data_IF_267636733533
#
_entry.id   IF_267636733533
#
_cell.length_a   1.000
_cell.length_b   1.000
_cell.length_c   1.000
_cell.angle_alpha   90.00
_cell.angle_beta   90.00
_cell.angle_gamma   90.00
#
_symmetry.space_group_name_H-M   'P 1'
#
loop_
_entity.id
_entity.type
_entity.pdbx_description
1 polymer ?
#
# COMPACT_ATOMS: atom_id res chain seq x y z
N UNK A 1 -4.19 0.63 21.60
CA UNK A 1 -2.77 -0.03 22.02
C UNK A 1 -2.19 -0.34 20.54
N UNK A 2 -2.52 -1.13 20.20
CA UNK A 2 -1.36 -1.92 18.90
C UNK A 2 -2.46 -1.63 17.50
N UNK A 3 -3.70 -1.45 17.73
CA UNK A 3 -4.42 -1.05 16.21
C UNK A 3 -4.00 0.70 16.11
N UNK A 4 -3.76 1.35 17.38
CA UNK A 4 -3.23 2.84 16.92
C UNK A 4 -1.87 2.88 16.67
N UNK A 5 -0.88 2.02 16.83
CA UNK A 5 0.67 1.82 16.54
C UNK A 5 0.33 1.24 15.38
N UNK A 6 -0.09 0.41 15.02
CA UNK A 6 -0.65 -0.16 13.56
C UNK A 6 -1.05 1.05 12.32
N UNK A 7 -1.97 1.80 12.77
CA UNK A 7 -2.29 2.85 12.02
C UNK A 7 -1.50 3.98 12.00
N UNK A 8 -0.91 3.78 13.17
CA UNK A 8 0.16 5.07 12.95
C UNK A 8 1.19 5.28 12.35
N UNK A 9 2.06 3.90 12.33
CA UNK A 9 3.05 4.00 11.30
C UNK A 9 2.35 3.82 10.08
N UNK A 10 1.54 3.35 9.70
CA UNK A 10 1.19 3.38 8.28
C UNK A 10 0.69 4.45 7.90
N UNK A 11 -0.02 5.81 8.51
CA UNK A 11 -0.67 6.93 8.41
C UNK A 11 1.15 7.52 8.35
N UNK A 12 1.94 6.96 8.94
CA UNK A 12 3.20 8.52 9.33
C UNK A 12 4.08 7.89 7.98
N UNK A 13 3.89 6.36 7.12
CA UNK A 13 5.02 5.95 6.16
C UNK A 13 4.27 6.48 4.86
N UNK A 14 2.84 6.85 4.71
CA UNK A 14 2.21 7.13 4.00
C UNK A 14 2.17 8.71 3.65
N UNK A 15 2.70 9.06 4.63
CA UNK A 15 2.93 10.69 4.62
C UNK A 15 4.48 11.37 4.37
N UNK A 16 5.09 10.42 4.95
CA UNK A 16 6.38 10.16 4.11
C UNK A 16 6.79 10.47 2.65
N UNK A 17 5.99 9.04 2.39
CA UNK A 17 6.08 9.04 0.70
C UNK A 17 5.16 10.05 -0.24
N UNK A 18 3.92 10.43 0.37
CA UNK A 18 3.55 11.88 -0.53
C UNK A 18 3.80 13.23 -0.28
N UNK A 19 5.17 13.47 0.69
CA UNK A 19 5.51 14.38 0.54
C UNK A 19 7.59 14.40 0.03
N UNK A 20 7.87 13.32 0.37
CA UNK A 20 8.71 12.75 -0.76
C UNK A 20 8.81 12.39 -2.11
N UNK A 21 7.70 12.20 -2.90
CA UNK A 21 7.67 11.70 -4.14
C UNK A 21 6.48 12.75 -4.78
N UNK A 22 6.72 13.84 -5.63
CA UNK A 22 6.12 14.26 -6.83
C UNK A 22 6.21 13.21 -7.70
N UNK A 23 6.82 12.15 -8.38
CA UNK A 23 6.02 10.83 -9.12
C UNK A 23 5.03 10.44 -8.52
N UNK A 24 3.91 10.15 -9.27
CA UNK A 24 2.66 9.51 -8.80
C UNK A 24 3.29 8.06 -8.66
N UNK A 25 3.96 7.59 -9.76
CA UNK A 25 4.17 6.13 -9.85
C UNK A 25 5.15 5.83 -8.32
N UNK A 26 6.23 6.31 -8.50
CA UNK A 26 7.40 6.25 -7.36
C UNK A 26 6.50 6.66 -5.95
N UNK A 27 5.81 7.28 -5.82
CA UNK A 27 4.59 7.89 -5.14
C UNK A 27 3.67 6.30 -4.11
N UNK A 28 3.07 5.88 -5.06
CA UNK A 28 2.20 4.76 -4.95
C UNK A 28 2.58 3.35 -4.60
N UNK A 29 4.02 3.62 -5.34
CA UNK A 29 4.95 2.22 -5.18
C UNK A 29 5.53 2.10 -3.57
N UNK A 30 5.78 3.17 -3.10
CA UNK A 30 6.34 3.63 -1.66
C UNK A 30 5.18 3.31 -0.96
N UNK A 31 3.82 3.77 -0.59
CA UNK A 31 2.79 3.65 0.05
C UNK A 31 2.41 2.34 -0.12
N UNK A 32 2.40 1.59 -1.35
CA UNK A 32 2.04 0.01 -0.78
C UNK A 32 3.09 -1.08 -0.02
N UNK A 33 4.41 -0.71 -0.79
CA UNK A 33 5.41 -1.67 -0.12
C UNK A 33 5.87 -1.35 1.73
N UNK A 34 5.76 0.41 1.73
CA UNK A 34 5.48 0.06 3.58
C UNK A 34 4.58 0.20 3.75
N UNK A 35 2.99 -0.78 3.38
CA UNK A 35 2.00 -0.61 3.93
C UNK A 35 2.04 -2.18 4.29
N UNK A 36 2.61 -2.92 2.97
CA UNK A 36 2.26 -4.25 3.57
C UNK A 36 3.32 -4.65 4.70
N UNK A 37 4.69 -4.25 4.52
CA UNK A 37 5.65 -4.38 5.35
C UNK A 37 5.02 -4.16 6.85
N UNK A 38 4.02 -3.12 7.43
CA UNK A 38 3.57 -3.14 8.52
C UNK A 38 2.84 -4.42 9.10
N UNK A 39 2.57 -5.40 8.18
CA UNK A 39 2.02 -7.04 8.04
C UNK A 39 3.51 -7.98 9.30
N UNK A 40 4.23 -7.29 8.39
CA UNK A 40 5.92 -8.54 9.18
C UNK A 40 6.13 -7.57 9.93
N UNK A 41 6.13 -6.15 10.40
CA UNK A 41 6.14 -6.00 11.73
C UNK A 41 5.57 -6.35 12.95
N UNK A 42 4.29 -6.01 12.28
CA UNK A 42 3.13 -6.41 13.53
C UNK A 42 2.38 -7.92 13.84
N UNK A 43 3.52 -8.68 12.79
CA UNK A 43 2.12 -9.87 12.40
C UNK A 43 2.29 -10.63 14.10
N UNK A 44 3.06 -10.69 15.02
CA UNK A 44 3.20 -11.35 16.30
C UNK A 44 1.78 -10.60 17.05
N UNK A 45 1.78 -9.58 17.04
CA UNK A 45 0.02 -8.73 17.51
C UNK A 45 -0.94 -9.23 16.81
N UNK A 46 -1.08 -9.71 14.92
CA UNK A 46 -2.26 -9.37 14.75
C UNK A 46 -2.79 -10.38 14.55
N UNK A 47 -2.45 -11.70 14.73
CA UNK A 47 -3.25 -12.47 15.12
C UNK A 47 -3.96 -12.69 16.09
N UNK A 48 -3.96 -11.89 17.06
CA UNK A 48 -4.73 -11.76 18.22
C UNK A 48 -5.17 -10.85 18.37
N UNK A 49 -4.95 -9.35 17.75
CA UNK A 49 -5.72 -8.26 17.18
C UNK A 49 -7.18 -8.60 16.39
N UNK A 50 -7.45 -9.51 15.64
CA UNK A 50 -8.49 -9.88 14.81
C UNK A 50 -9.55 -10.45 15.31
N UNK A 51 -9.07 -11.49 16.79
CA UNK A 51 -9.18 -12.03 17.46
C UNK A 51 -10.50 -10.83 18.62
N UNK A 52 -9.71 -9.83 18.79
CA UNK A 52 -9.83 -8.53 20.10
C UNK A 52 -10.33 -7.29 19.09
N UNK A 53 -10.56 -7.25 17.96
CA UNK A 53 -11.79 -6.03 17.29
C UNK A 53 -12.76 -6.02 17.88
N UNK A 54 -13.66 -7.25 18.60
CA UNK A 54 -14.72 -7.03 19.72
C UNK A 54 -14.83 -6.18 21.45
N UNK A 55 -13.45 -5.62 21.34
CA UNK A 55 -13.62 -5.03 22.47
C UNK A 55 -12.59 -3.75 22.73
N UNK A 56 -12.69 -3.25 21.75
CA UNK A 56 -12.02 -1.94 21.72
C UNK A 56 -13.13 -1.04 22.41
N UNK A 57 -12.69 -0.26 23.64
CA UNK A 57 -13.09 1.13 23.82
C UNK A 57 -13.71 2.67 23.27
N UNK A 58 -15.28 2.23 23.28
CA UNK A 58 -15.01 4.06 22.25
C UNK A 58 -14.16 4.74 21.86
N UNK A 59 -13.11 5.46 23.08
CA UNK A 59 -12.49 6.38 22.69
C UNK A 59 -11.36 6.46 21.73
N UNK A 60 -11.28 5.05 21.72
CA UNK A 60 -10.15 4.50 20.68
C UNK A 60 -10.41 4.30 19.63
N UNK A 61 -11.64 3.77 19.55
CA UNK A 61 -12.30 3.75 18.10
C UNK A 61 -12.29 5.14 17.39
N UNK A 62 -12.64 6.46 18.12
CA UNK A 62 -12.63 7.99 16.96
C UNK A 62 -11.35 8.38 16.91
N UNK A 63 -10.61 7.56 17.57
CA UNK A 63 -8.97 8.11 16.98
C UNK A 63 -8.52 7.04 15.75
N UNK A 64 -8.62 5.63 16.56
CA UNK A 64 -8.06 4.74 15.16
C UNK A 64 -9.12 5.10 13.89
N UNK A 65 -10.32 5.31 13.83
CA UNK A 65 -11.36 5.82 12.71
C UNK A 65 -10.37 7.08 11.85
N UNK A 66 -10.27 8.06 12.51
CA UNK A 66 -9.65 9.15 11.86
C UNK A 66 -8.39 9.08 11.35
N UNK A 67 -7.04 8.10 11.84
CA UNK A 67 -5.85 7.58 11.51
C UNK A 67 -6.34 7.07 10.01
N UNK A 68 -7.45 6.04 10.40
CA UNK A 68 -8.10 5.02 8.79
C UNK A 68 -7.93 5.80 7.76
N UNK A 69 -9.02 6.86 8.30
CA UNK A 69 -9.68 7.74 6.73
C UNK A 69 -8.73 8.83 6.43
N UNK A 70 -7.81 8.89 7.19
CA UNK A 70 -6.27 10.01 6.68
C UNK A 70 -5.59 9.24 5.51
N UNK A 71 -5.37 7.98 6.37
CA UNK A 71 -4.69 6.44 5.14
C UNK A 71 -5.24 6.37 4.00
N UNK A 72 -6.66 6.36 4.20
CA UNK A 72 -7.50 5.82 3.18
C UNK A 72 -7.41 7.15 1.96
N UNK A 73 -7.33 8.27 2.41
CA UNK A 73 -7.44 9.72 1.81
C UNK A 73 -5.76 10.13 0.83
N UNK A 74 -4.91 9.86 1.50
CA UNK A 74 -3.49 9.45 0.75
C UNK A 74 -3.85 8.39 0.19
N UNK A 75 -4.29 7.14 0.11
CA UNK A 75 -4.51 6.32 -1.19
C UNK A 75 -5.33 6.85 -2.29
N UNK A 76 -6.01 7.32 -1.93
CA UNK A 76 -7.23 7.76 -3.03
C UNK A 76 -6.74 8.87 -3.68
N UNK A 77 -6.12 9.99 -2.92
CA UNK A 77 -5.29 11.05 -3.56
C UNK A 77 -3.99 10.97 -4.65
N UNK A 78 -3.17 9.47 -3.91
CA UNK A 78 -2.03 9.13 -5.15
C UNK A 78 -2.16 8.27 -6.27
N UNK A 79 -3.81 7.93 -6.31
CA UNK A 79 -4.57 7.04 -7.14
C UNK A 79 -4.83 8.51 -8.21
N UNK A 80 -5.45 9.34 -7.62
CA UNK A 80 -6.36 10.23 -8.12
C UNK A 80 -4.74 11.18 -8.51
N UNK A 81 -3.81 11.78 -8.53
CA UNK A 81 -2.47 12.55 -9.11
C UNK A 81 -2.31 11.71 -10.28
N UNK A 82 -2.17 10.27 -10.33
CA UNK A 82 -1.59 9.43 -11.25
C UNK A 82 -2.26 9.22 -12.32
N UNK A 83 -3.72 9.75 -11.97
CA UNK A 83 -4.53 9.52 -13.12
C UNK A 83 -4.96 11.03 -13.83
N UNK A 84 -4.77 11.97 -13.15
CA UNK A 84 -4.87 13.82 -13.36
C UNK A 84 -3.12 13.94 -14.49
N UNK A 85 -2.23 13.44 -13.89
CA UNK A 85 -1.31 13.41 -14.64
C UNK A 85 -0.88 12.19 -15.90
N UNK A 86 -1.82 11.52 -16.02
CA UNK A 86 -1.68 10.72 -17.21
C UNK A 86 -0.76 9.83 -17.44
N UNK A 87 -0.56 9.59 -16.26
CA UNK A 87 0.45 8.04 -15.85
C UNK A 87 -0.35 6.90 -15.66
N UNK A 88 -1.44 7.41 -15.27
CA UNK A 88 -2.23 6.23 -15.08
C UNK A 88 -3.56 6.00 -15.99
N UNK A 89 -3.96 5.14 -15.97
CA UNK A 89 -5.62 4.71 -16.75
C UNK A 89 -6.29 6.03 -16.95
N UNK A 90 -6.55 6.44 -17.95
CA UNK A 90 -7.89 7.14 -17.59
C UNK A 90 -9.17 6.84 -17.21
N UNK A 91 -9.72 5.75 -17.26
CA UNK A 91 -11.22 4.95 -16.72
C UNK A 91 -11.21 4.56 -15.59
N UNK A 92 -9.92 4.80 -14.33
CA UNK A 92 -9.77 4.10 -13.29
C UNK A 92 -11.41 5.29 -12.55
N UNK A 93 -11.73 4.29 -12.37
CA UNK A 93 -12.60 4.81 -10.75
C UNK A 93 -11.84 4.79 -9.79
N UNK A 94 -11.43 5.97 -9.15
CA UNK A 94 -10.31 6.43 -8.37
C UNK A 94 -10.63 5.42 -6.96
N UNK A 95 -11.47 5.91 -6.26
CA UNK A 95 -11.78 5.52 -5.37
C UNK A 95 -11.78 3.98 -4.96
N UNK A 96 -12.55 3.42 -5.76
CA UNK A 96 -12.71 1.81 -6.36
C UNK A 96 -11.44 1.54 -6.33
N UNK A 97 -10.50 1.79 -6.85
CA UNK A 97 -9.22 1.56 -6.98
C UNK A 97 -7.86 1.81 -5.73
N UNK A 98 -8.55 2.82 -5.05
CA UNK A 98 -8.14 2.66 -3.97
C UNK A 98 -8.45 1.94 -2.84
N UNK A 99 -9.68 1.41 -2.99
CA UNK A 99 -10.09 1.00 -2.06
C UNK A 99 -9.95 -0.75 -2.42
N UNK A 100 -9.66 -1.32 -3.83
CA UNK A 100 -9.35 -2.32 -4.13
C UNK A 100 -7.78 -2.88 -3.59
N UNK A 101 -7.00 -2.02 -4.18
CA UNK A 101 -5.76 -2.04 -3.56
C UNK A 101 -5.70 -2.46 -1.95
N UNK A 102 -6.16 -0.93 -1.28
CA UNK A 102 -5.96 -1.47 0.28
C UNK A 102 -6.86 -2.72 0.81
N UNK A 103 -7.91 -3.58 0.03
CA UNK A 103 -8.44 -4.83 0.60
C UNK A 103 -7.08 -5.81 -0.01
N UNK A 104 -6.80 -5.67 -1.09
CA UNK A 104 -5.53 -6.70 -1.70
C UNK A 104 -4.35 -6.60 -0.32
N UNK A 105 -4.11 -5.22 0.12
CA UNK A 105 -2.81 -5.28 1.39
C UNK A 105 -3.39 -5.82 2.53
N UNK A 106 -4.62 -5.47 3.06
CA UNK A 106 -5.14 -5.96 4.48
C UNK A 106 -5.38 -7.29 4.51
N UNK A 107 -5.74 -8.30 3.34
CA UNK A 107 -5.80 -9.23 3.44
C UNK A 107 -4.58 -9.91 3.62
N UNK A 108 -3.28 -9.49 3.91
CA UNK A 108 -1.88 -10.19 3.59
C UNK A 108 -1.85 -10.70 5.28
N UNK A 109 -2.44 -10.01 6.01
CA UNK A 109 -2.73 -10.92 7.93
C UNK A 109 -3.33 -12.13 7.92
N UNK A 110 -4.16 -12.36 7.07
CA UNK A 110 -4.83 -13.81 7.29
C UNK A 110 -4.18 -14.96 6.46
N UNK A 111 -3.00 -14.84 5.82
CA UNK A 111 -2.54 -16.18 4.75
C UNK A 111 -0.67 -15.86 4.68
N UNK A 112 -0.56 -14.66 5.16
CA UNK A 112 0.97 -14.47 5.34
C UNK A 112 2.16 -15.09 6.64
N UNK A 113 3.01 -15.90 6.26
CA UNK A 113 3.78 -16.43 7.01
C UNK A 113 5.62 -16.52 6.88
N UNK A 114 5.90 -15.90 8.04
CA UNK A 114 7.65 -15.70 7.75
C UNK A 114 8.28 -16.84 7.33
N UNK A 115 8.15 -17.83 8.00
CA UNK A 115 8.30 -18.98 7.85
C UNK A 115 8.06 -19.47 6.47
N UNK A 116 7.39 -18.97 5.67
CA UNK A 116 6.98 -19.01 4.33
C UNK A 116 7.65 -19.05 2.81
N UNK A 117 7.82 -19.19 1.65
CA UNK A 117 8.96 -19.38 0.73
C UNK A 117 9.07 -17.86 0.04
N UNK A 118 8.49 -17.00 0.81
CA UNK A 118 8.42 -15.09 0.26
C UNK A 118 8.40 -14.35 2.27
N UNK A 119 9.39 -13.63 2.00
CA UNK A 119 9.69 -12.55 2.56
C UNK A 119 8.46 -11.57 2.87
N UNK A 120 7.93 -10.51 3.59
CA UNK A 120 7.13 -9.61 3.48
C UNK A 120 7.14 -8.49 2.80
N UNK A 121 8.98 -8.37 2.35
CA UNK A 121 9.93 -7.46 1.41
C UNK A 121 9.13 -7.89 -0.04
N UNK A 122 9.62 -9.17 -0.28
CA UNK A 122 9.64 -9.48 -1.36
C UNK A 122 7.94 -9.74 -2.19
N UNK A 123 6.63 -9.83 -0.95
CA UNK A 123 5.71 -9.81 -1.39
C UNK A 123 5.17 -8.74 -1.78
N UNK A 124 5.48 -7.50 -0.83
CA UNK A 124 5.79 -5.98 -0.83
C UNK A 124 6.17 -5.84 -2.51
N UNK A 125 7.07 -6.07 -3.00
CA UNK A 125 7.54 -5.84 -4.49
C UNK A 125 6.73 -6.88 -5.43
N UNK A 126 6.31 -7.85 -5.15
CA UNK A 126 5.21 -8.68 -5.77
C UNK A 126 3.94 -7.59 -5.59
N UNK A 127 3.52 -7.31 -4.94
CA UNK A 127 2.08 -6.48 -4.97
C UNK A 127 2.34 -5.10 -5.86
N UNK A 128 3.54 -4.27 -5.85
CA UNK A 128 3.66 -3.27 -6.63
C UNK A 128 3.81 -3.31 -7.72
N UNK A 129 4.36 -4.77 -8.54
CA UNK A 129 4.15 -5.06 -9.58
C UNK A 129 2.52 -4.98 -10.18
N UNK A 130 1.85 -5.92 -9.49
CA UNK A 130 0.73 -6.34 -9.72
C UNK A 130 -0.04 -5.13 -9.69
N UNK A 131 0.07 -4.66 -8.74
CA UNK A 131 -1.05 -3.08 -9.05
C UNK A 131 -0.53 -2.16 -10.02
N UNK A 132 0.78 -1.69 -9.75
CA UNK A 132 1.05 -0.76 -11.20
C UNK A 132 0.60 -1.29 -12.26
N UNK A 133 0.98 -2.62 -13.01
CA UNK A 133 0.19 -3.41 -14.20
C UNK A 133 -1.59 -3.16 -14.42
N UNK A 134 -1.96 -3.27 -13.32
CA UNK A 134 -3.48 -2.84 -13.09
C UNK A 134 -3.44 -1.11 -13.44
N UNK A 135 -2.97 -0.55 -13.08
CA UNK A 135 -3.72 0.95 -12.73
C UNK A 135 -2.60 2.16 -13.87
N UNK A 136 -1.33 1.26 -14.20
CA UNK A 136 -0.55 2.17 -15.47
C UNK A 136 -1.33 2.00 -16.64
N UNK A 137 -1.02 3.39 -17.50
CA UNK A 137 -1.44 3.43 -19.10
C UNK A 137 -0.61 2.79 -19.60
N UNK A 138 -1.00 1.95 -20.64
CA UNK A 138 -0.50 0.95 -21.39
C UNK A 138 0.20 1.66 -22.79
N UNK A 139 1.85 1.39 -22.24
CA UNK A 139 2.27 2.20 -23.62
C UNK A 139 1.71 2.21 -24.56
N UNK A 140 1.62 3.76 -25.28
CA UNK A 140 1.19 3.85 -26.25
C UNK A 140 2.04 3.97 -27.89
N UNK A 141 3.32 2.63 -27.47
CA UNK A 141 4.42 2.80 -27.96
C UNK A 141 5.33 4.10 -27.91
N UNK A 142 6.81 3.80 -26.64
CA UNK A 142 7.92 4.97 -26.73
C UNK A 142 8.67 4.55 -25.74
N UNK A 143 9.86 3.36 -25.56
CA UNK A 143 10.64 3.13 -25.21
C UNK A 143 10.93 3.25 -23.46
N UNK A 144 10.44 3.41 -22.87
CA UNK A 144 10.25 3.45 -20.95
C UNK A 144 9.59 2.25 -20.79
N UNK A 145 10.37 1.28 -20.46
CA UNK A 145 9.88 0.14 -20.36
C UNK A 145 9.20 0.23 -19.03
N UNK A 146 7.79 -0.19 -18.34
CA UNK A 146 6.79 -0.61 -17.29
C UNK A 146 8.05 -0.90 -16.33
N UNK A 147 9.74 -1.52 -16.42
CA UNK A 147 9.99 -2.04 -15.41
C UNK A 147 11.28 -0.81 -14.79
N UNK A 148 10.91 0.08 -16.14
CA UNK A 148 12.13 1.50 -15.41
C UNK A 148 11.53 2.37 -14.68
N UNK A 149 9.92 2.40 -14.04
CA UNK A 149 9.87 2.64 -13.43
C UNK A 149 9.67 2.56 -12.20
N UNK A 150 10.01 1.29 -12.16
CA UNK A 150 9.93 0.12 -10.83
C UNK A 150 11.01 1.06 -9.34
N UNK A 151 10.98 0.98 -8.37
CA UNK A 151 12.28 1.73 -7.03
C UNK A 151 12.93 0.41 -7.42
N UNK A 152 14.37 0.84 -6.86
CA UNK A 152 15.57 -0.07 -6.94
C UNK A 152 14.99 -1.37 -6.24
N UNK A 153 14.30 -1.17 -4.72
CA UNK A 153 14.11 -2.53 -4.25
C UNK A 153 13.08 -3.19 -4.61
N UNK A 154 12.42 -3.04 -5.46
CA UNK A 154 10.74 -3.56 -6.45
C UNK A 154 12.20 -4.40 -7.35
N UNK A 155 12.92 -3.79 -8.24
CA UNK A 155 13.89 -4.30 -8.96
C UNK A 155 14.29 -5.58 -8.64
N UNK A 156 15.13 -5.17 -7.45
CA UNK A 156 16.16 -6.34 -6.47
C UNK A 156 15.16 -7.33 -5.96
N UNK A 157 14.37 -7.52 -5.64
CA UNK A 157 13.27 -8.37 -5.06
C UNK A 157 12.58 -9.33 -6.01
N UNK A 158 12.40 -8.72 -7.19
CA UNK A 158 12.28 -9.24 -8.74
C UNK A 158 13.62 -10.13 -9.37
N UNK A 159 14.43 -9.77 -8.71
CA UNK A 159 15.40 -10.47 -9.95
C UNK A 159 15.59 -10.18 -11.25
N UNK A 160 15.24 -8.31 -11.39
CA UNK A 160 15.80 -7.39 -12.23
C UNK A 160 17.07 -6.33 -12.31
#
# INVERSE_FOLDING_TARGET
MIHDEFITYALEKATIANDTYSDPIKKLQAIIKDFVKTFGIYKAHISVFYQENIYLKPEYEVSIKKKRDQFKQIMINAVHEGKKTGVFRDDLQVEITAMGILGMVNWTYKWYKDSGAKSIEEIGSIYVDLILRAVMKPDSNNGVTYREQLIESVKKDLGE
#
